data_IF_263071932316
#
_entry.id   IF_263071932316
#
_cell.length_a   1.000
_cell.length_b   1.000
_cell.length_c   1.000
_cell.angle_alpha   90.00
_cell.angle_beta   90.00
_cell.angle_gamma   90.00
#
_symmetry.space_group_name_H-M   'P 1'
#
loop_
_entity.id
_entity.type
_entity.pdbx_description
1 polymer ?
#
# COMPACT_ATOMS: atom_id res chain seq x y z
N UNK A 1 -6.48 -6.64 18.97
CA UNK A 1 -7.77 -7.88 19.36
C UNK A 1 -7.20 -8.76 20.28
N UNK A 2 -7.52 -8.44 21.64
CA UNK A 2 -7.03 -9.21 22.46
C UNK A 2 -6.92 -11.10 22.76
N UNK A 3 -7.53 -11.36 21.67
CA UNK A 3 -8.39 -12.81 21.74
C UNK A 3 -7.80 -13.51 21.14
N UNK A 4 -6.42 -13.06 20.92
CA UNK A 4 -4.85 -14.23 19.84
C UNK A 4 -4.52 -15.42 21.08
N UNK A 5 -4.40 -15.04 22.32
CA UNK A 5 -3.85 -16.37 23.79
C UNK A 5 -5.22 -16.76 24.45
N UNK A 6 -6.42 -16.75 24.52
CA UNK A 6 -7.27 -17.89 25.23
C UNK A 6 -8.42 -18.03 24.47
N UNK A 7 -8.51 -19.66 24.51
CA UNK A 7 -9.85 -20.17 23.65
C UNK A 7 -11.00 -19.98 24.03
N UNK A 8 -11.14 -19.70 25.23
CA UNK A 8 -12.42 -19.38 25.94
C UNK A 8 -13.07 -17.91 25.01
N UNK A 9 -12.14 -16.96 25.35
CA UNK A 9 -12.87 -15.99 24.74
C UNK A 9 -12.80 -16.12 22.98
N UNK A 10 -12.13 -16.76 22.36
CA UNK A 10 -12.17 -17.16 21.17
C UNK A 10 -13.61 -17.82 20.87
N UNK A 11 -14.30 -19.10 21.66
CA UNK A 11 -15.59 -19.18 21.68
C UNK A 11 -16.27 -18.70 22.00
N UNK A 12 -16.25 -17.20 22.82
CA UNK A 12 -17.06 -16.45 23.07
C UNK A 12 -17.33 -15.34 22.11
N UNK A 13 -16.17 -15.20 21.25
CA UNK A 13 -15.98 -14.11 20.28
C UNK A 13 -17.34 -15.04 19.03
N UNK A 14 -16.87 -16.12 18.93
CA UNK A 14 -17.34 -17.15 18.13
C UNK A 14 -19.13 -16.97 18.05
N UNK A 15 -19.50 -17.10 19.46
CA UNK A 15 -21.29 -17.16 19.99
C UNK A 15 -21.55 -15.90 19.78
N UNK A 16 -20.57 -14.64 19.47
CA UNK A 16 -21.62 -13.66 19.98
C UNK A 16 -21.42 -13.21 17.98
N UNK A 17 -20.51 -13.57 16.85
CA UNK A 17 -20.76 -13.77 15.27
C UNK A 17 -21.79 -14.57 14.96
N UNK A 18 -21.86 -15.99 15.93
CA UNK A 18 -23.17 -16.36 15.27
C UNK A 18 -24.54 -15.46 16.27
N UNK A 19 -24.60 -14.96 17.17
CA UNK A 19 -25.47 -14.52 17.83
C UNK A 19 -26.53 -13.00 16.69
N UNK A 20 -25.12 -12.34 16.44
CA UNK A 20 -25.42 -11.48 15.35
C UNK A 20 -25.79 -11.72 13.74
N UNK A 21 -25.73 -13.44 13.53
CA UNK A 21 -25.73 -13.11 12.23
C UNK A 21 -27.77 -14.02 11.84
N UNK A 22 -27.81 -14.98 13.29
CA UNK A 22 -29.15 -14.96 13.15
C UNK A 22 -30.05 -13.81 13.42
N UNK A 23 -29.22 -12.63 13.59
CA UNK A 23 -30.45 -11.45 13.39
C UNK A 23 -30.51 -11.24 11.90
N UNK A 24 -30.04 -11.00 10.78
CA UNK A 24 -30.43 -11.00 9.68
C UNK A 24 -31.51 -12.24 8.96
N UNK A 25 -32.20 -11.73 8.42
CA UNK A 25 -33.28 -12.54 8.12
C UNK A 25 -32.91 -13.04 6.83
N UNK A 26 -33.15 -11.52 5.95
CA UNK A 26 -33.21 -12.24 4.40
C UNK A 26 -31.49 -11.88 3.91
N UNK A 27 -30.46 -11.11 4.47
CA UNK A 27 -29.29 -10.38 3.34
C UNK A 27 -28.63 -10.54 4.66
N UNK A 28 -27.12 -10.75 4.88
CA UNK A 28 -26.48 -10.87 5.91
C UNK A 28 -24.74 -9.94 5.22
N UNK A 29 -24.57 -8.40 5.16
CA UNK A 29 -23.68 -8.17 4.93
C UNK A 29 -22.53 -8.00 5.52
N UNK A 30 -21.66 -8.28 5.57
CA UNK A 30 -20.17 -8.43 6.63
C UNK A 30 -19.15 -7.65 5.95
N UNK A 31 -18.89 -6.26 6.51
CA UNK A 31 -17.59 -5.54 5.81
C UNK A 31 -16.50 -5.58 6.77
N UNK A 32 -14.73 -5.08 6.24
CA UNK A 32 -13.90 -5.16 6.88
C UNK A 32 -13.03 -3.96 6.15
N UNK A 33 -12.33 -3.40 7.30
CA UNK A 33 -11.47 -2.40 6.93
C UNK A 33 -10.15 -2.79 7.67
N UNK A 34 -9.08 -2.65 6.23
CA UNK A 34 -7.56 -2.80 6.65
C UNK A 34 -6.76 -2.22 7.05
N UNK A 35 -7.14 -0.66 7.75
CA UNK A 35 -7.12 0.15 8.42
C UNK A 35 -8.02 1.10 9.40
N UNK A 36 -8.20 1.24 10.64
CA UNK A 36 -8.67 2.20 11.50
C UNK A 36 -7.99 2.68 12.24
N UNK A 37 -8.94 3.80 12.32
CA UNK A 37 -8.10 5.12 13.86
C UNK A 37 -8.61 4.43 14.79
N UNK A 38 -7.82 3.92 15.38
CA UNK A 38 -8.04 3.41 16.99
C UNK A 38 -7.23 3.80 18.09
N UNK A 39 -7.69 4.55 19.19
CA UNK A 39 -7.38 5.21 20.14
C UNK A 39 -6.19 6.48 19.32
N UNK A 40 -6.59 6.85 18.73
CA UNK A 40 -5.72 8.34 17.78
C UNK A 40 -4.81 7.72 16.87
N UNK A 41 -4.48 6.53 17.14
CA UNK A 41 -3.74 5.92 16.24
C UNK A 41 -3.74 4.94 14.95
N UNK A 42 -3.69 5.22 14.01
CA UNK A 42 -4.14 4.62 12.51
C UNK A 42 -3.20 2.94 12.34
N UNK A 43 -4.21 2.14 12.96
CA UNK A 43 -4.16 0.92 12.91
C UNK A 43 -4.34 -0.07 11.84
N UNK A 44 -3.47 -0.65 11.19
CA UNK A 44 -3.41 -2.11 10.35
C UNK A 44 -4.23 -3.10 11.16
N UNK A 45 -5.61 -3.49 10.40
CA UNK A 45 -6.36 -4.57 11.10
C UNK A 45 -6.56 -5.52 10.03
N UNK A 46 -6.10 -6.84 10.61
CA UNK A 46 -6.44 -8.31 9.38
C UNK A 46 -7.89 -8.62 9.53
N UNK A 47 -8.57 -9.14 8.63
CA UNK A 47 -9.89 -9.58 8.23
C UNK A 47 -10.25 -10.58 9.71
N UNK A 48 -11.00 -10.51 9.99
CA UNK A 48 -11.39 -11.77 11.01
C UNK A 48 -11.33 -12.81 10.60
N UNK A 49 -11.06 -13.39 11.33
CA UNK A 49 -10.66 -15.23 10.89
C UNK A 49 -11.98 -16.12 10.65
N UNK A 50 -12.99 -15.60 10.97
CA UNK A 50 -14.12 -16.76 11.07
C UNK A 50 -14.67 -16.31 9.74
N UNK A 51 -14.43 -15.34 8.64
CA UNK A 51 -14.71 -14.82 7.72
C UNK A 51 -14.66 -16.10 6.57
N UNK A 52 -13.18 -16.38 6.77
CA UNK A 52 -12.77 -17.47 5.87
C UNK A 52 -13.59 -18.88 6.32
N UNK A 53 -14.08 -19.01 7.19
CA UNK A 53 -14.72 -20.34 7.61
C UNK A 53 -16.17 -20.47 7.13
N UNK A 54 -16.68 -19.14 6.58
CA UNK A 54 -17.89 -19.92 5.76
C UNK A 54 -17.77 -20.34 4.32
N UNK A 55 -18.57 -21.37 3.89
CA UNK A 55 -18.79 -21.60 2.87
C UNK A 55 -18.71 -20.67 1.40
N UNK A 56 -18.01 -21.15 0.38
CA UNK A 56 -17.64 -20.22 -0.39
C UNK A 56 -18.58 -20.23 -1.51
N UNK A 57 -19.75 -21.26 -1.12
CA UNK A 57 -20.62 -21.53 -2.28
C UNK A 57 -21.90 -20.58 -1.58
N UNK A 58 -22.04 -20.12 -0.28
CA UNK A 58 -23.10 -19.09 0.13
C UNK A 58 -22.72 -17.76 0.16
N UNK A 59 -21.49 -17.74 0.00
CA UNK A 59 -20.75 -16.03 -0.13
C UNK A 59 -20.47 -15.46 -1.13
N UNK A 60 -20.88 -14.53 -1.32
CA UNK A 60 -20.66 -13.21 -2.52
C UNK A 60 -19.48 -12.23 -1.84
N UNK A 61 -18.12 -12.35 -2.01
CA UNK A 61 -17.23 -11.83 -1.47
C UNK A 61 -16.96 -10.42 -2.65
N UNK A 62 -17.43 -9.42 -2.28
CA UNK A 62 -16.78 -7.87 -3.05
C UNK A 62 -15.61 -7.37 -2.55
N UNK A 63 -14.19 -7.81 -3.11
CA UNK A 63 -13.25 -7.19 -2.83
C UNK A 63 -13.24 -6.45 -4.10
N UNK A 64 -12.86 -4.92 -3.36
CA UNK A 64 -12.58 -3.47 -3.79
C UNK A 64 -11.05 -3.82 -4.64
N UNK A 65 -10.66 -4.63 -5.71
CA UNK A 65 -9.60 -4.84 -5.90
C UNK A 65 -9.48 -3.26 -6.59
N UNK A 66 -8.30 -2.88 -6.21
CA UNK A 66 -7.62 -1.88 -6.37
C UNK A 66 -7.01 -2.45 -7.41
N UNK A 67 -7.18 -1.51 -8.78
CA UNK A 67 -6.96 -2.88 -10.10
C UNK A 67 -5.35 -1.99 -9.48
N UNK A 68 -4.79 -3.59 -9.75
CA UNK A 68 -3.60 -3.63 -9.87
C UNK A 68 -3.12 -2.46 -10.38
N UNK A 69 -2.24 -1.58 -10.36
CA UNK A 69 -1.71 -0.77 -11.72
C UNK A 69 -0.42 -1.70 -12.17
N UNK A 70 -0.43 -2.00 -13.30
CA UNK A 70 -0.06 -3.33 -13.79
C UNK A 70 1.49 -2.18 -14.01
N UNK A 71 2.11 -3.21 -12.82
CA UNK A 71 3.62 -3.50 -12.68
C UNK A 71 3.92 -3.55 -14.16
N UNK A 72 4.32 -2.44 -14.66
CA UNK A 72 4.93 -2.82 -15.85
C UNK A 72 6.23 -3.00 -15.67
N UNK A 73 6.07 -4.43 -15.82
CA UNK A 73 7.83 -5.06 -16.56
C UNK A 73 8.05 -4.68 -17.60
N UNK A 74 8.94 -3.33 -16.87
CA UNK A 74 10.18 -2.76 -18.20
C UNK A 74 10.72 -4.06 -19.31
N UNK A 75 10.38 -5.25 -19.96
CA UNK A 75 10.92 -5.03 -20.95
C UNK A 75 11.81 -4.10 -21.48
N UNK A 76 12.59 -3.72 -21.73
CA UNK A 76 13.29 -2.67 -22.33
C UNK A 76 13.41 -3.16 -24.35
N UNK A 77 12.70 -3.17 -24.84
CA UNK A 77 13.63 -2.74 -26.17
C UNK A 77 13.33 -1.21 -27.01
N UNK A 78 14.47 -1.43 -27.34
CA UNK A 78 15.49 -0.19 -27.52
C UNK A 78 15.25 0.29 -29.34
N UNK A 79 13.90 0.64 -29.24
CA UNK A 79 13.32 1.30 -30.35
C UNK A 79 11.98 2.51 -30.51
N UNK A 80 12.27 3.65 -30.14
CA UNK A 80 11.83 5.18 -30.92
C UNK A 80 11.46 6.31 -29.75
N UNK A 81 12.01 7.16 -30.43
CA UNK A 81 12.23 8.50 -30.06
C UNK A 81 11.02 9.38 -29.84
N UNK A 82 11.22 10.30 -28.91
CA UNK A 82 10.76 11.67 -28.58
C UNK A 82 9.50 11.60 -27.90
N UNK A 83 9.62 11.49 -26.20
CA UNK A 83 8.81 12.75 -25.68
C UNK A 83 9.99 13.34 -24.58
N UNK A 84 10.82 13.96 -23.85
CA UNK A 84 11.62 14.33 -23.12
C UNK A 84 10.75 14.63 -21.76
N UNK A 85 10.08 13.45 -21.37
CA UNK A 85 9.64 13.30 -19.56
C UNK A 85 11.05 13.00 -19.30
N UNK A 86 11.49 13.98 -18.46
CA UNK A 86 12.41 14.08 -17.55
C UNK A 86 12.14 13.03 -16.31
N UNK A 87 12.52 11.54 -16.52
CA UNK A 87 11.99 10.41 -15.98
C UNK A 87 14.16 9.91 -15.72
N UNK A 88 14.18 10.30 -14.50
CA UNK A 88 15.15 9.71 -13.61
C UNK A 88 15.11 7.96 -13.65
N UNK A 89 15.50 6.80 -14.49
CA UNK A 89 15.48 5.83 -13.91
C UNK A 89 15.70 5.52 -12.60
N UNK A 90 14.90 4.70 -11.79
CA UNK A 90 15.31 3.85 -10.23
C UNK A 90 16.70 3.39 -10.38
N UNK A 91 17.55 3.27 -9.34
CA UNK A 91 19.06 3.12 -9.37
C UNK A 91 19.91 3.72 -9.50
N UNK A 92 19.55 5.47 -10.51
CA UNK A 92 20.35 6.11 -10.80
C UNK A 92 21.39 7.14 -9.13
N UNK A 93 22.42 6.94 -9.07
CA UNK A 93 23.01 7.79 -8.63
C UNK A 93 22.99 8.88 -8.78
N UNK A 94 22.71 10.09 -8.13
CA UNK A 94 22.06 10.96 -8.23
C UNK A 94 22.93 12.29 -7.06
N UNK A 95 23.45 13.30 -7.31
CA UNK A 95 24.33 14.52 -6.98
C UNK A 95 23.30 15.21 -5.88
N UNK A 96 22.99 16.00 -5.26
CA UNK A 96 22.11 16.85 -4.15
C UNK A 96 23.45 17.92 -3.78
N UNK A 97 23.11 18.57 -4.11
CA UNK A 97 23.97 20.44 -3.26
C UNK A 97 24.48 20.01 -2.15
N UNK A 98 23.12 19.58 -1.18
CA UNK A 98 23.37 19.73 0.51
C UNK A 98 23.95 18.41 0.76
N UNK A 99 22.97 17.40 0.65
CA UNK A 99 22.53 16.18 0.78
C UNK A 99 23.97 15.18 -0.12
N UNK A 100 25.05 15.50 -1.05
CA UNK A 100 25.30 14.73 -1.25
C UNK A 100 25.16 13.47 -2.56
N UNK A 101 25.81 12.57 -2.63
CA UNK A 101 25.41 11.43 -3.00
C UNK A 101 24.49 10.45 -2.84
N UNK A 102 23.56 10.63 -3.54
CA UNK A 102 22.12 9.18 -3.33
C UNK A 102 22.00 8.41 -4.04
N UNK A 103 21.23 7.80 -3.98
CA UNK A 103 20.41 6.82 -4.90
C UNK A 103 19.05 6.71 -5.00
N UNK A 104 18.38 6.89 -6.30
CA UNK A 104 17.12 7.57 -6.55
C UNK A 104 15.97 6.04 -6.28
N UNK A 105 15.27 5.84 -5.32
CA UNK A 105 14.50 4.58 -5.32
C UNK A 105 13.44 4.60 -6.02
N UNK A 106 12.61 5.63 -6.19
CA UNK A 106 10.98 5.55 -6.82
C UNK A 106 11.06 7.02 -7.46
N UNK A 107 10.04 6.89 -8.93
CA UNK A 107 9.96 8.69 -8.79
C UNK A 107 8.44 8.32 -9.52
N UNK A 108 7.57 9.37 -8.55
CA UNK A 108 6.20 9.23 -9.04
C UNK A 108 6.17 11.07 -9.74
N UNK A 109 4.75 11.18 -10.29
CA UNK A 109 4.14 12.55 -10.57
C UNK A 109 3.13 12.48 -9.99
N UNK A 110 3.27 13.38 -8.97
CA UNK A 110 2.03 14.20 -8.14
C UNK A 110 1.28 15.50 -8.65
N UNK A 111 0.53 15.40 -9.19
CA UNK A 111 -0.44 16.96 -9.66
C UNK A 111 0.45 17.41 -10.65
N UNK A 112 0.46 16.42 -11.33
CA UNK A 112 1.79 17.41 -12.99
C UNK A 112 3.28 17.37 -12.29
N UNK A 113 3.73 17.75 -10.65
CA UNK A 113 5.20 17.64 -10.79
C UNK A 113 5.48 16.40 -10.17
N UNK A 114 6.89 15.84 -11.02
CA UNK A 114 7.84 14.86 -10.44
C UNK A 114 8.08 14.75 -9.47
N UNK A 115 8.07 13.76 -8.96
CA UNK A 115 8.59 13.70 -7.19
C UNK A 115 9.85 12.60 -7.17
N UNK A 116 10.53 12.75 -6.90
CA UNK A 116 11.98 11.51 -6.53
C UNK A 116 12.13 11.47 -5.26
N UNK A 117 12.05 9.80 -4.79
CA UNK A 117 12.84 9.72 -3.17
C UNK A 117 14.39 9.00 -3.74
N UNK A 118 15.17 9.86 -2.96
CA UNK A 118 16.24 9.65 -3.19
C UNK A 118 17.03 9.25 -1.59
N UNK A 119 17.34 7.95 -1.25
CA UNK A 119 18.15 7.54 -0.45
C UNK A 119 19.59 8.13 -0.27
N UNK A 120 19.69 9.10 0.41
CA UNK A 120 20.99 9.76 0.79
C UNK A 120 21.94 8.77 1.78
N UNK A 121 23.17 8.40 1.98
CA UNK A 121 24.22 7.69 2.76
C UNK A 121 23.95 8.15 4.17
N UNK A 122 24.42 9.63 3.93
CA UNK A 122 24.26 10.65 5.85
C UNK A 122 22.62 10.76 6.29
N UNK A 123 21.88 11.02 4.94
CA UNK A 123 20.47 11.40 5.78
C UNK A 123 19.35 10.84 5.62
N UNK A 124 19.39 9.55 4.74
CA UNK A 124 18.04 8.60 4.91
C UNK A 124 17.66 9.17 3.79
N UNK A 125 15.96 8.97 3.43
CA UNK A 125 15.47 9.19 2.38
C UNK A 125 14.89 10.32 2.39
N UNK A 126 15.03 11.00 1.15
CA UNK A 126 14.39 12.51 1.06
C UNK A 126 13.51 12.16 -0.09
N UNK A 127 12.24 12.92 0.06
CA UNK A 127 10.91 12.88 -1.11
C UNK A 127 11.67 14.82 -1.41
N UNK A 128 11.90 14.56 -3.05
CA UNK A 128 12.51 15.60 -3.91
C UNK A 128 11.70 16.11 -5.20
N UNK A 129 11.51 17.43 -5.06
CA UNK A 129 10.90 17.51 -6.54
C UNK A 129 11.77 17.82 -7.26
N UNK A 130 11.55 17.31 -8.52
CA UNK A 130 12.44 17.42 -10.40
C UNK A 130 12.75 18.24 -10.58
N UNK A 131 11.64 19.64 -9.82
CA UNK A 131 12.00 20.70 -11.03
C UNK A 131 12.92 21.72 -9.81
N UNK A 132 12.93 21.74 -8.45
CA UNK A 132 13.30 22.50 -7.62
C UNK A 132 14.46 21.69 -6.73
N UNK A 133 15.03 20.42 -7.01
CA UNK A 133 15.80 19.66 -6.26
C UNK A 133 17.38 19.83 -6.73
N UNK A 134 17.61 20.37 -7.92
CA UNK A 134 18.62 20.99 -8.81
C UNK A 134 19.77 19.38 -8.37
N UNK A 135 18.96 18.09 -8.82
CA UNK A 135 19.52 16.92 -8.65
C UNK A 135 20.55 16.72 -9.88
N UNK A 136 22.14 16.56 -10.09
CA UNK A 136 23.00 16.23 -11.25
C UNK A 136 23.29 14.89 -11.46
N UNK A 137 23.08 13.83 -12.30
CA UNK A 137 22.95 12.84 -12.16
C UNK A 137 24.73 12.64 -12.49
N UNK A 138 24.88 11.28 -11.83
CA UNK A 138 26.27 10.57 -12.01
C UNK A 138 26.68 9.44 -12.47
#
# INVERSE_FOLDING_TARGET
>A
FQAIKNDNSLIEERKLLYTCMNRAEDVLILTTAKRRRLYATLQSQEPSRFIKEFPDSSCRIIQRNARKRKTMTFMCDSTTPSYATNKIPHGTKVKHPIWGIGVVRDCYIDKGDTKVMVKFPKVGLKKLSLKFANLERI
#
